data_IF_226425128991
#
_entry.id   IF_226425128991
#
_cell.length_a   1.000
_cell.length_b   1.000
_cell.length_c   1.000
_cell.angle_alpha   90.00
_cell.angle_beta   90.00
_cell.angle_gamma   90.00
#
_symmetry.space_group_name_H-M   'P 1'
#
loop_
_entity.id
_entity.type
_entity.pdbx_description
1 polymer ?
#
# COMPACT_ATOMS: atom_id res chain seq x y z
N UNK A 1 5.59 -6.61 35.26
CA UNK A 1 5.89 -6.72 33.74
C UNK A 1 5.45 -5.73 32.50
N UNK A 2 6.28 -5.15 32.29
CA UNK A 2 6.46 -3.78 31.10
C UNK A 2 4.83 -4.28 30.30
N UNK A 3 4.09 -3.38 29.91
CA UNK A 3 3.10 -3.59 29.42
C UNK A 3 4.07 -2.93 27.67
N UNK A 4 4.07 -3.94 26.93
CA UNK A 4 4.30 -3.31 25.52
C UNK A 4 3.65 -2.48 24.81
N UNK A 5 4.10 -1.65 24.36
CA UNK A 5 3.51 -0.43 24.16
C UNK A 5 3.38 -0.61 22.68
N UNK A 6 2.15 -0.78 22.14
CA UNK A 6 1.73 -1.23 20.62
C UNK A 6 1.60 0.32 20.17
N UNK A 7 1.90 1.06 19.42
CA UNK A 7 1.53 1.98 18.43
C UNK A 7 1.45 1.86 16.78
N UNK A 8 0.56 2.55 16.16
CA UNK A 8 0.28 2.62 14.76
C UNK A 8 0.00 4.07 14.57
N UNK A 9 1.05 4.46 13.87
CA UNK A 9 0.47 5.93 13.42
C UNK A 9 1.13 6.48 11.73
N UNK A 10 0.71 7.50 10.97
CA UNK A 10 1.55 7.75 9.74
C UNK A 10 2.44 8.84 9.76
N UNK A 11 2.97 8.89 8.86
CA UNK A 11 4.32 9.88 8.39
C UNK A 11 4.27 10.03 7.29
N UNK A 12 4.63 11.12 6.44
CA UNK A 12 5.05 10.82 4.93
C UNK A 12 6.45 11.23 5.23
N UNK A 13 6.85 10.64 3.52
CA UNK A 13 8.49 9.92 3.63
C UNK A 13 9.27 11.41 4.26
N UNK A 14 9.03 12.77 4.06
CA UNK A 14 10.22 13.84 4.18
C UNK A 14 10.28 14.05 5.86
N UNK A 15 9.02 13.59 6.72
CA UNK A 15 9.09 13.46 7.84
C UNK A 15 9.70 12.24 8.82
N UNK A 16 10.06 11.09 8.01
CA UNK A 16 11.10 10.21 8.68
C UNK A 16 12.50 10.36 8.81
N UNK A 17 12.59 10.23 9.95
CA UNK A 17 14.28 9.96 10.30
C UNK A 17 15.15 8.54 9.42
N UNK A 18 16.63 8.76 9.61
CA UNK A 18 16.85 7.78 9.05
C UNK A 18 17.06 6.47 9.71
N UNK A 19 16.61 6.56 10.82
CA UNK A 19 16.92 5.46 11.77
C UNK A 19 15.62 4.67 11.94
N UNK A 20 14.08 4.95 11.37
CA UNK A 20 12.92 4.98 11.08
C UNK A 20 13.04 4.12 10.10
N UNK A 21 13.68 4.97 8.56
CA UNK A 21 13.53 3.90 7.43
C UNK A 21 14.51 2.91 7.24
N UNK A 22 15.40 3.07 7.97
CA UNK A 22 16.66 1.51 8.10
C UNK A 22 15.99 0.67 9.13
N UNK A 23 15.02 0.83 10.23
CA UNK A 23 13.80 0.03 10.43
C UNK A 23 13.14 -0.90 9.41
N UNK A 24 12.22 -0.23 8.69
CA UNK A 24 11.45 -0.14 7.85
C UNK A 24 11.81 -1.04 6.54
N UNK A 25 13.54 -0.53 6.07
CA UNK A 25 13.97 -1.61 4.88
C UNK A 25 14.49 -2.73 5.71
N UNK A 26 14.86 -3.19 6.68
CA UNK A 26 15.20 -4.37 8.00
C UNK A 26 14.09 -5.31 7.58
N UNK A 27 12.75 -4.81 7.97
CA UNK A 27 11.13 -5.70 7.96
C UNK A 27 11.14 -5.83 6.36
N UNK A 28 11.06 -5.17 5.80
CA UNK A 28 11.49 -5.62 4.05
C UNK A 28 12.26 -6.59 3.43
N UNK A 29 13.26 -6.38 3.75
CA UNK A 29 14.59 -7.17 3.82
C UNK A 29 14.10 -9.01 4.41
N UNK A 30 13.62 -8.67 5.97
CA UNK A 30 13.15 -10.28 6.18
C UNK A 30 12.19 -10.72 5.69
N UNK A 31 11.40 -9.94 4.66
CA UNK A 31 10.57 -10.76 4.07
C UNK A 31 10.13 -10.72 2.86
N UNK A 32 11.44 -10.03 2.02
CA UNK A 32 11.81 -10.13 0.77
C UNK A 32 13.31 -10.38 0.23
N UNK A 33 13.79 -11.67 -0.52
CA UNK A 33 14.93 -11.83 -1.13
C UNK A 33 15.66 -10.92 -1.27
N UNK A 34 15.56 -9.46 -1.31
CA UNK A 34 16.15 -8.58 -1.84
C UNK A 34 17.47 -8.04 -0.50
N UNK A 35 18.45 -7.59 -1.06
CA UNK A 35 19.44 -7.14 0.15
C UNK A 35 19.03 -5.94 0.29
N UNK A 36 19.72 -5.53 1.27
CA UNK A 36 19.50 -4.18 1.76
C UNK A 36 20.02 -2.84 1.22
N UNK A 37 20.83 -3.08 0.09
CA UNK A 37 21.60 -2.29 -0.83
C UNK A 37 20.45 -2.08 -1.94
N UNK A 38 19.55 -3.56 -2.27
CA UNK A 38 18.65 -3.39 -3.08
C UNK A 38 17.51 -2.41 -2.90
N UNK A 39 16.93 -2.33 -1.59
CA UNK A 39 16.03 -2.20 -1.14
C UNK A 39 16.02 -0.38 -0.72
N UNK A 40 17.22 -0.53 -0.74
CA UNK A 40 17.37 1.42 -0.20
C UNK A 40 17.52 2.16 -1.82
N UNK A 41 18.37 1.69 -2.87
CA UNK A 41 17.62 1.51 -3.87
C UNK A 41 16.59 2.20 -4.52
N UNK A 42 15.75 0.93 -4.54
CA UNK A 42 14.41 0.74 -4.94
C UNK A 42 13.49 1.77 -4.23
N UNK A 43 13.43 1.93 -2.55
CA UNK A 43 13.07 3.34 -1.63
C UNK A 43 13.45 4.55 -2.37
N UNK A 44 14.61 4.99 -2.65
CA UNK A 44 15.37 6.60 -3.64
C UNK A 44 14.98 6.71 -4.45
N UNK A 45 14.73 5.39 -5.75
CA UNK A 45 13.99 5.74 -7.31
C UNK A 45 12.70 5.59 -7.26
N UNK A 46 11.70 5.39 -5.51
CA UNK A 46 10.19 4.59 -6.04
C UNK A 46 9.26 5.59 -4.94
N UNK A 47 9.66 6.21 -4.22
CA UNK A 47 9.17 6.58 -3.01
C UNK A 47 9.68 8.25 -2.97
N UNK A 48 8.61 8.76 -2.89
CA UNK A 48 8.66 10.41 -2.87
C UNK A 48 8.18 11.16 -2.06
N UNK A 49 8.94 12.47 -1.80
CA UNK A 49 8.45 13.12 0.00
C UNK A 49 6.80 13.08 0.19
N UNK A 50 5.86 12.87 -0.19
CA UNK A 50 4.39 13.15 -0.24
C UNK A 50 3.80 12.13 0.35
N UNK A 51 4.73 10.64 -0.21
CA UNK A 51 4.20 9.31 0.13
C UNK A 51 3.77 9.09 1.63
N UNK A 52 3.01 8.51 2.27
CA UNK A 52 2.25 8.42 3.21
C UNK A 52 2.75 6.81 4.08
N UNK A 53 3.30 6.74 4.79
CA UNK A 53 4.07 5.40 5.66
C UNK A 53 3.42 5.32 6.58
N UNK A 54 2.68 3.82 6.61
CA UNK A 54 1.78 3.28 7.95
C UNK A 54 2.49 2.32 8.93
N UNK A 55 3.01 2.95 10.29
CA UNK A 55 4.11 2.59 10.56
C UNK A 55 3.81 1.60 12.34
N UNK A 56 3.56 0.65 12.28
CA UNK A 56 3.23 -0.30 13.43
C UNK A 56 4.76 -0.21 14.30
N UNK A 57 4.45 -0.01 15.43
CA UNK A 57 5.34 -0.48 16.54
C UNK A 57 5.42 -1.38 17.87
N UNK A 58 6.08 -1.77 18.11
CA UNK A 58 6.12 -2.13 19.41
C UNK A 58 7.45 -2.05 20.11
N UNK A 59 7.67 -1.32 21.73
CA UNK A 59 8.34 -0.67 22.22
C UNK A 59 9.30 0.22 21.13
N UNK A 60 8.96 0.92 20.23
CA UNK A 60 9.75 2.08 19.51
C UNK A 60 10.39 1.09 18.17
N UNK A 61 10.33 -0.31 18.12
CA UNK A 61 10.54 -1.15 17.18
C UNK A 61 9.46 -1.56 16.40
N UNK A 62 9.85 -1.33 15.04
CA UNK A 62 8.86 -1.27 13.35
C UNK A 62 8.56 -3.08 13.36
N UNK A 63 7.63 -2.94 13.26
CA UNK A 63 7.12 -4.81 13.84
C UNK A 63 5.61 -4.98 12.10
N UNK A 64 5.53 -3.88 11.67
CA UNK A 64 4.14 -3.60 10.86
C UNK A 64 4.82 -2.45 9.96
N UNK A 65 3.95 -2.53 8.62
CA UNK A 65 4.33 -1.18 7.87
C UNK A 65 3.40 -1.63 6.27
N UNK A 66 3.01 -0.10 5.68
CA UNK A 66 2.33 -0.66 5.15
C UNK A 66 3.48 0.78 4.53
N UNK A 67 2.80 1.10 2.78
CA UNK A 67 3.11 2.35 2.09
C UNK A 67 1.92 2.92 0.80
N UNK A 68 1.85 3.75 1.19
CA UNK A 68 0.59 4.60 0.29
C UNK A 68 1.41 5.24 -0.63
N UNK A 69 1.77 5.06 -1.86
CA UNK A 69 2.30 5.95 -2.71
C UNK A 69 1.63 6.60 -4.20
N UNK A 70 1.49 7.76 -4.02
CA UNK A 70 0.99 8.49 -4.81
C UNK A 70 1.69 8.68 -6.65
N UNK A 71 0.21 8.71 -7.31
CA UNK A 71 0.62 7.93 -8.90
C UNK A 71 -0.20 8.63 -9.62
N UNK A 72 0.93 9.60 -10.93
CA UNK A 72 -0.34 10.33 -11.78
C UNK A 72 -0.90 8.68 -12.54
N UNK A 73 -2.06 9.38 -13.08
CA UNK A 73 -2.76 8.01 -13.84
C UNK A 73 -4.22 8.38 -14.99
N UNK A 74 -3.66 8.20 -16.35
CA UNK A 74 -5.19 8.42 -17.03
C UNK A 74 -6.20 7.47 -16.85
N UNK A 75 -7.27 7.82 -16.39
CA UNK A 75 -8.50 7.02 -15.95
C UNK A 75 -9.51 7.19 -17.45
N UNK A 76 -10.07 6.01 -18.07
CA UNK A 76 -10.66 5.67 -19.46
C UNK A 76 -12.07 5.32 -19.18
N UNK A 77 -13.08 6.26 -19.16
CA UNK A 77 -14.29 6.11 -18.80
C UNK A 77 -15.13 5.86 -20.58
N UNK A 78 -15.99 5.56 -20.35
CA UNK A 78 -16.59 5.30 -21.89
C UNK A 78 -16.59 5.86 -22.81
N UNK A 79 -16.92 7.59 -22.25
CA UNK A 79 -17.22 8.36 -23.25
C UNK A 79 -16.38 9.61 -23.15
N UNK A 80 -15.29 9.51 -21.85
CA UNK A 80 -13.96 10.79 -21.73
C UNK A 80 -13.01 9.87 -20.85
N UNK A 81 -11.84 10.31 -20.91
CA UNK A 81 -10.90 10.01 -20.59
C UNK A 81 -10.14 11.28 -19.34
N UNK A 82 -9.73 11.32 -18.24
CA UNK A 82 -8.97 12.27 -17.28
C UNK A 82 -7.74 11.93 -16.93
N UNK A 83 -7.20 13.07 -16.88
CA UNK A 83 -5.69 12.62 -15.77
C UNK A 83 -5.87 13.35 -14.85
N UNK A 84 -5.31 12.46 -13.79
CA UNK A 84 -5.95 12.11 -11.98
C UNK A 84 -4.62 11.61 -11.69
N UNK A 85 -4.88 11.34 -9.78
CA UNK A 85 -3.95 10.86 -8.88
C UNK A 85 -4.57 9.30 -8.33
N UNK A 86 -3.62 8.70 -8.02
CA UNK A 86 -4.49 7.83 -7.26
C UNK A 86 -3.30 7.11 -6.15
N UNK A 87 -3.97 6.19 -5.20
CA UNK A 87 -2.71 6.05 -4.02
C UNK A 87 -2.59 4.76 -4.80
N UNK A 88 -1.10 3.82 -4.83
CA UNK A 88 -0.97 2.46 -4.98
C UNK A 88 -0.88 1.80 -3.22
N UNK A 89 -1.46 1.25 -3.01
CA UNK A 89 -1.37 0.63 -1.59
C UNK A 89 -0.42 -0.33 -2.15
N UNK A 90 1.03 -0.05 -1.39
CA UNK A 90 2.31 -1.02 -1.40
C UNK A 90 2.88 -1.87 -0.28
N UNK A 91 2.99 -2.90 -0.44
CA UNK A 91 4.07 -3.07 0.70
C UNK A 91 3.41 -3.53 2.12
N UNK A 92 2.26 -4.24 2.40
CA UNK A 92 1.86 -4.90 3.63
C UNK A 92 2.35 -6.01 4.49
N UNK A 93 3.33 -4.97 5.10
CA UNK A 93 3.71 -6.33 5.95
C UNK A 93 3.66 -6.28 7.50
N UNK A 94 3.86 -7.47 8.12
CA UNK A 94 4.15 -7.58 9.79
C UNK A 94 5.31 -8.67 10.00
N UNK A 95 5.92 -8.25 10.29
CA UNK A 95 7.04 -8.89 10.98
C UNK A 95 6.54 -10.48 11.46
N UNK A 96 7.56 -11.78 10.82
CA UNK A 96 7.15 -13.26 11.29
C UNK A 96 6.34 -13.43 13.02
N UNK A 97 7.44 -12.62 13.68
CA UNK A 97 6.89 -13.33 15.16
C UNK A 97 5.70 -12.93 15.62
N UNK A 98 4.83 -11.28 14.81
CA UNK A 98 3.75 -10.78 15.43
C UNK A 98 2.77 -11.39 14.62
N UNK A 99 2.55 -12.27 13.86
CA UNK A 99 1.70 -12.57 12.49
C UNK A 99 0.61 -13.67 12.98
N UNK A 100 -0.76 -13.39 12.54
CA UNK A 100 -1.83 -14.15 13.58
C UNK A 100 -2.47 -13.96 14.48
N UNK A 101 -2.02 -12.45 14.85
CA UNK A 101 -2.51 -11.24 15.93
C UNK A 101 -3.63 -9.84 15.49
N UNK A 102 -3.85 -10.56 14.40
CA UNK A 102 -4.89 -9.42 14.11
C UNK A 102 -4.52 -8.21 13.27
N UNK A 103 -2.66 -7.63 13.26
CA UNK A 103 -2.11 -6.63 13.80
C UNK A 103 -2.19 -6.04 11.58
N UNK A 104 -2.18 -6.80 10.65
CA UNK A 104 -2.55 -6.57 9.65
C UNK A 104 -4.17 -5.68 9.23
N UNK A 105 -5.22 -6.22 10.15
CA UNK A 105 -6.29 -5.76 10.38
C UNK A 105 -6.48 -4.22 10.96
N UNK A 106 -5.66 -3.91 11.79
CA UNK A 106 -5.45 -2.59 12.44
C UNK A 106 -4.78 -1.52 11.02
N UNK A 107 -3.79 -2.24 10.48
CA UNK A 107 -3.21 -1.66 9.37
C UNK A 107 -4.08 -1.23 7.78
N UNK A 108 -4.78 -2.23 7.97
CA UNK A 108 -5.54 -2.16 6.84
C UNK A 108 -6.73 -1.16 6.81
N UNK A 109 -7.48 -1.07 8.27
CA UNK A 109 -8.36 -0.40 8.56
C UNK A 109 -8.00 1.41 8.31
N UNK A 110 -6.66 1.70 9.44
CA UNK A 110 -6.32 2.66 9.02
C UNK A 110 -5.73 3.58 7.50
N UNK A 111 -5.21 2.08 6.63
CA UNK A 111 -4.69 2.74 5.76
C UNK A 111 -6.16 3.32 4.46
N UNK A 112 -7.42 2.24 4.75
CA UNK A 112 -8.55 3.01 4.35
C UNK A 112 -8.97 4.10 4.41
N UNK A 113 -8.88 4.34 5.91
CA UNK A 113 -9.43 5.63 6.15
C UNK A 113 -8.36 6.53 5.52
N UNK A 114 -7.31 7.06 5.53
CA UNK A 114 -6.53 7.53 5.12
C UNK A 114 -6.77 7.76 3.42
N UNK A 115 -7.26 6.45 3.07
CA UNK A 115 -7.47 6.56 1.50
C UNK A 115 -8.64 7.46 1.10
N UNK A 116 -9.64 7.35 2.39
CA UNK A 116 -10.90 8.08 2.29
C UNK A 116 -10.70 9.96 2.44
N UNK A 117 -10.09 10.25 3.54
CA UNK A 117 -9.57 11.44 3.54
C UNK A 117 -8.64 11.69 2.61
N UNK A 118 -8.06 11.02 1.69
CA UNK A 118 -7.49 11.86 0.75
C UNK A 118 -8.52 11.73 -0.52
N UNK A 119 -10.10 11.45 -1.17
CA UNK A 119 -10.74 11.27 -1.25
C UNK A 119 -10.12 10.62 -3.00
N UNK A 120 -9.13 9.80 -3.02
CA UNK A 120 -8.55 9.20 -3.87
C UNK A 120 -8.67 7.57 -4.16
N UNK A 121 -8.96 7.42 -5.92
CA UNK A 121 -9.19 5.77 -5.75
C UNK A 121 -7.65 5.50 -5.49
N UNK A 122 -7.45 4.52 -5.08
CA UNK A 122 -6.64 3.22 -4.44
C UNK A 122 -6.51 2.03 -5.27
N UNK A 123 -5.22 1.75 -5.52
CA UNK A 123 -5.39 0.17 -6.34
C UNK A 123 -4.16 -0.48 -5.29
N UNK A 124 -4.05 -2.00 -5.42
CA UNK A 124 -3.55 -2.89 -4.76
C UNK A 124 -2.86 -3.88 -5.98
N UNK A 125 -1.77 -4.28 -6.13
CA UNK A 125 -1.69 -5.64 -6.71
C UNK A 125 -1.53 -6.84 -5.81
N UNK A 126 -1.87 -8.05 -5.90
CA UNK A 126 -1.87 -8.96 -4.51
C UNK A 126 -2.10 -10.12 -5.59
N UNK A 127 -1.51 -11.44 -4.90
CA UNK A 127 -1.86 -13.12 -5.46
C UNK A 127 -3.25 -12.89 -5.40
N UNK A 128 -3.61 -14.32 -5.83
CA UNK A 128 -5.07 -14.96 -5.98
C UNK A 128 -5.54 -14.96 -4.71
N UNK A 129 -4.08 -15.93 -3.45
CA UNK A 129 -4.85 -16.59 -2.26
C UNK A 129 -5.33 -15.16 -1.36
N UNK A 130 -5.21 -14.23 -1.69
CA UNK A 130 -4.99 -12.84 -0.85
C UNK A 130 -6.34 -11.74 -0.76
N UNK A 131 -7.14 -12.24 -2.20
CA UNK A 131 -8.09 -11.38 -3.11
C UNK A 131 -9.27 -11.59 -1.49
N UNK A 132 -9.84 -12.59 -1.12
CA UNK A 132 -10.65 -12.81 0.18
C UNK A 132 -9.81 -11.88 1.18
N UNK A 133 -8.85 -11.95 1.23
CA UNK A 133 -7.98 -11.09 2.59
C UNK A 133 -8.80 -9.38 2.37
N UNK A 134 -8.66 -9.07 1.13
CA UNK A 134 -8.53 -7.46 1.04
C UNK A 134 -10.00 -7.10 0.53
N UNK A 135 -11.15 -8.27 0.32
CA UNK A 135 -12.55 -7.91 0.31
C UNK A 135 -13.08 -8.23 1.62
N UNK A 136 -12.28 -8.15 2.30
CA UNK A 136 -13.02 -8.33 3.90
C UNK A 136 -12.90 -6.70 4.35
N UNK A 137 -12.13 -5.87 4.17
CA UNK A 137 -11.76 -4.57 3.68
C UNK A 137 -12.34 -3.52 2.79
N UNK A 138 -13.86 -3.87 2.11
CA UNK A 138 -14.23 -3.72 1.09
C UNK A 138 -13.16 -3.40 -0.42
N UNK A 139 -12.01 -3.62 -0.33
CA UNK A 139 -11.72 -3.65 -1.57
C UNK A 139 -12.20 -4.39 -2.80
N UNK A 140 -12.59 -4.17 -4.02
CA UNK A 140 -12.94 -4.91 -4.80
C UNK A 140 -11.73 -5.40 -6.25
N UNK A 141 -11.99 -6.38 -6.50
CA UNK A 141 -11.07 -7.37 -7.79
C UNK A 141 -11.41 -6.33 -8.95
N UNK A 142 -10.31 -5.75 -9.77
CA UNK A 142 -10.20 -5.45 -10.95
C UNK A 142 -10.83 -6.48 -11.78
N UNK A 143 -11.54 -6.77 -13.21
CA UNK A 143 -11.36 -7.31 -14.43
C UNK A 143 -10.53 -7.17 -14.88
N UNK A 144 -10.15 -8.13 -15.76
CA UNK A 144 -8.67 -8.15 -16.44
C UNK A 144 -8.64 -7.03 -17.52
N UNK A 145 -7.45 -7.02 -17.65
CA UNK A 145 -7.06 -5.76 -18.66
C UNK A 145 -7.69 -4.35 -18.21
N UNK A 146 -8.41 -3.82 -17.37
CA UNK A 146 -9.00 -2.93 -16.91
C UNK A 146 -7.69 -1.89 -16.22
N UNK A 147 -6.43 -2.35 -15.46
CA UNK A 147 -5.26 -2.00 -14.99
C UNK A 147 -4.07 -2.42 -15.83
N UNK A 148 -3.48 -1.22 -16.12
CA UNK A 148 -1.98 -1.21 -16.53
C UNK A 148 -1.42 -0.82 -15.99
N UNK A 149 -0.59 -1.31 -15.56
CA UNK A 149 0.86 -0.94 -14.39
C UNK A 149 2.07 -1.79 -14.47
N UNK A 150 3.06 -1.51 -14.88
CA UNK A 150 4.13 -2.14 -15.14
C UNK A 150 4.32 -3.47 -14.06
N UNK A 151 4.03 -3.06 -12.69
CA UNK A 151 3.88 -4.31 -11.83
C UNK A 151 3.07 -5.06 -11.70
N UNK A 152 2.35 -4.90 -13.02
CA UNK A 152 0.90 -6.46 -12.86
C UNK A 152 1.43 -7.08 -14.03
N UNK A 153 1.73 -8.15 -13.39
CA UNK A 153 2.18 -9.70 -13.98
C UNK A 153 1.16 -10.45 -13.65
N UNK A 154 1.72 -11.66 -15.12
CA UNK A 154 0.61 -12.88 -15.38
C UNK A 154 -0.39 -13.34 -14.03
N UNK A 155 0.22 -13.35 -12.95
CA UNK A 155 -0.37 -14.25 -11.92
C UNK A 155 -0.91 -13.12 -10.60
N UNK A 156 -0.94 -11.84 -11.15
CA UNK A 156 -1.43 -11.16 -10.54
C UNK A 156 -2.60 -10.27 -10.16
N UNK A 157 -3.47 -9.99 -9.44
CA UNK A 157 -4.65 -9.36 -9.28
C UNK A 157 -4.80 -7.90 -9.00
N UNK A 158 -4.88 -6.87 -9.84
CA UNK A 158 -5.70 -5.33 -9.04
C UNK A 158 -6.68 -5.76 -8.39
N UNK A 159 -6.79 -4.65 -7.31
CA UNK A 159 -7.91 -4.89 -6.23
C UNK A 159 -7.80 -2.98 -6.41
N UNK A 160 -9.45 -2.77 -6.83
CA UNK A 160 -9.75 -1.01 -5.95
C UNK A 160 -10.18 -0.90 -4.93
N UNK A 161 -10.23 0.10 -4.60
CA UNK A 161 -10.43 0.87 -3.58
C UNK A 161 -10.79 2.34 -3.12
N UNK A 162 -11.93 3.29 -3.13
CA UNK A 162 -12.70 4.57 -2.73
C UNK A 162 -14.24 4.89 -3.53
N UNK A 163 -14.47 5.04 -2.40
CA UNK A 163 -16.41 5.15 -3.05
C UNK A 163 -17.02 6.22 -4.24
N UNK A 164 -16.04 7.03 -4.81
CA UNK A 164 -16.27 7.92 -5.96
C UNK A 164 -15.89 7.19 -7.31
N UNK A 165 -14.67 5.98 -7.31
CA UNK A 165 -14.39 6.28 -8.44
C UNK A 165 -15.33 4.83 -8.96
N UNK A 166 -15.54 3.81 -8.22
CA UNK A 166 -15.55 2.47 -7.78
C UNK A 166 -17.63 2.18 -8.71
N UNK A 167 -18.24 3.59 -8.40
CA UNK A 167 -19.81 3.78 -9.04
C UNK A 167 -19.19 4.31 -10.78
N UNK A 168 -18.43 4.70 -11.12
CA UNK A 168 -18.29 4.93 -12.32
C UNK A 168 -17.71 3.91 -12.85
N UNK A 169 -18.24 3.15 -14.45
CA UNK A 169 -17.54 2.05 -14.85
C UNK A 169 -16.29 2.83 -15.75
N UNK A 170 -15.48 2.09 -14.87
CA UNK A 170 -13.85 2.38 -15.42
C UNK A 170 -13.45 1.68 -16.22
N UNK A 171 -13.61 1.62 -17.79
CA UNK A 171 -12.90 1.17 -18.57
C UNK A 171 -11.48 0.36 -18.83
N UNK A 172 -10.33 1.71 -18.55
CA UNK A 172 -8.86 1.49 -18.70
C UNK A 172 -8.54 2.51 -17.33
N UNK A 173 -7.92 2.15 -16.47
CA UNK A 173 -6.96 2.74 -15.87
C UNK A 173 -5.06 2.62 -15.91
N UNK A 174 -4.70 3.41 -16.74
CA UNK A 174 -3.16 3.75 -16.62
C UNK A 174 -2.71 4.23 -15.51
N UNK A 175 -1.20 3.43 -15.01
CA UNK A 175 -0.80 4.02 -13.92
C UNK A 175 0.90 4.56 -14.68
N UNK A 176 0.98 5.65 -14.22
CA UNK A 176 2.27 6.45 -15.09
C UNK A 176 3.43 6.58 -13.93
#
# INVERSE_FOLDING_TARGET
>A
MKKNKLSLFNSKTKDLNNALIKQILNLKKSHYKYSLKSQKIWFKKNVNDDDIHLILTVNKKVIGYNLLRKKKCKIKFRKNEILSSLLIFDTLLINNRFRNKGLSKKIMIKSNHIINQNKKLSVLVCHKKLIKFYEKFNWKKAHKNIVEYANLRKNKYAMFYGNKFIKKEIKKLIIL
#
